data_IF_293473263388
#
_entry.id   IF_293473263388
#
_cell.length_a   1.000
_cell.length_b   1.000
_cell.length_c   1.000
_cell.angle_alpha   90.00
_cell.angle_beta   90.00
_cell.angle_gamma   90.00
#
_symmetry.space_group_name_H-M   'P 1'
#
loop_
_entity.id
_entity.type
_entity.pdbx_description
1 polymer ?
#
# COMPACT_ATOMS: atom_id res chain seq x y z
N UNK A 1 -38.00 -19.45 36.00
CA UNK A 1 -36.43 -20.27 35.80
C UNK A 1 -35.25 -19.50 35.71
N UNK A 2 -34.39 -19.60 36.19
CA UNK A 2 -33.20 -19.03 35.98
C UNK A 2 -32.39 -18.66 35.39
N UNK A 3 -31.72 -17.61 35.02
CA UNK A 3 -30.94 -17.87 33.55
C UNK A 3 -29.73 -18.09 33.67
N UNK A 4 -29.40 -19.37 33.14
CA UNK A 4 -27.65 -19.21 32.34
C UNK A 4 -26.99 -18.39 32.39
N UNK A 5 -26.00 -17.88 33.55
CA UNK A 5 -24.97 -17.61 33.44
C UNK A 5 -23.88 -17.53 31.97
N UNK A 6 -24.28 -16.38 31.20
CA UNK A 6 -23.22 -16.86 30.09
C UNK A 6 -21.68 -16.26 30.20
N UNK A 7 -21.73 -16.43 31.74
CA UNK A 7 -19.68 -15.78 31.73
C UNK A 7 -18.87 -17.33 31.50
N UNK A 8 -17.81 -17.18 31.18
CA UNK A 8 -16.79 -18.18 31.06
C UNK A 8 -16.12 -17.56 32.00
N UNK A 9 -15.45 -18.87 32.57
CA UNK A 9 -14.75 -19.35 34.14
C UNK A 9 -13.68 -18.29 33.52
N UNK A 10 -13.33 -18.04 35.37
CA UNK A 10 -11.89 -17.11 35.05
C UNK A 10 -10.46 -18.12 34.27
N UNK A 11 -10.29 -18.87 34.58
CA UNK A 11 -9.44 -20.04 34.07
C UNK A 11 -9.78 -19.86 32.13
N UNK A 12 -10.90 -20.55 31.98
CA UNK A 12 -11.11 -20.14 30.63
C UNK A 12 -10.97 -19.33 29.62
N UNK A 13 -11.39 -17.92 30.42
CA UNK A 13 -10.85 -16.52 29.73
C UNK A 13 -9.61 -16.43 29.63
N UNK A 14 -8.97 -16.59 30.97
CA UNK A 14 -7.31 -16.15 30.67
C UNK A 14 -6.66 -16.84 29.92
N UNK A 15 -6.71 -17.98 29.32
CA UNK A 15 -6.63 -18.73 28.62
C UNK A 15 -7.18 -18.94 26.87
N UNK A 16 -7.87 -17.93 27.10
CA UNK A 16 -9.04 -17.39 25.70
C UNK A 16 -9.81 -18.69 25.26
N UNK A 17 -10.28 -19.56 25.72
CA UNK A 17 -10.93 -21.14 25.43
C UNK A 17 -11.99 -21.22 25.84
N UNK A 18 -13.36 -21.65 25.11
CA UNK A 18 -14.43 -22.02 24.67
C UNK A 18 -14.41 -22.86 26.26
N UNK A 19 -15.20 -22.44 26.89
CA UNK A 19 -16.30 -22.52 28.26
C UNK A 19 -17.65 -22.65 27.93
N UNK A 20 -18.08 -24.02 28.14
CA UNK A 20 -19.49 -24.44 28.51
C UNK A 20 -19.79 -25.04 29.59
N UNK A 21 -20.82 -25.21 29.92
CA UNK A 21 -21.37 -25.58 31.02
C UNK A 21 -22.59 -26.76 30.98
N UNK A 22 -22.86 -27.38 31.94
CA UNK A 22 -23.63 -28.11 32.17
C UNK A 22 -25.20 -27.76 33.22
N UNK A 23 -26.32 -28.17 32.68
CA UNK A 23 -27.05 -27.33 33.92
C UNK A 23 -27.00 -28.07 34.62
N UNK A 24 -27.03 -27.37 35.87
CA UNK A 24 -26.89 -28.36 37.37
C UNK A 24 -24.91 -28.17 37.86
N UNK A 25 -24.65 -28.19 37.00
CA UNK A 25 -22.96 -27.89 37.10
C UNK A 25 -22.11 -26.59 38.01
N UNK A 26 -21.67 -27.02 38.90
CA UNK A 26 -20.61 -25.90 40.04
C UNK A 26 -19.16 -25.62 38.38
N UNK A 27 -19.08 -26.62 37.83
CA UNK A 27 -17.96 -26.38 37.41
C UNK A 27 -18.41 -26.05 35.43
N UNK A 28 -17.11 -25.62 35.09
CA UNK A 28 -17.51 -25.88 33.71
C UNK A 28 -16.56 -26.95 33.18
N UNK A 29 -17.37 -28.00 32.04
CA UNK A 29 -17.15 -29.00 31.30
C UNK A 29 -15.53 -29.14 31.00
N UNK A 30 -14.62 -28.25 30.55
CA UNK A 30 -13.81 -28.01 30.55
C UNK A 30 -12.66 -28.41 31.82
N UNK A 31 -13.13 -27.80 33.15
CA UNK A 31 -12.32 -27.31 33.75
C UNK A 31 -12.69 -28.92 35.14
N UNK A 32 -13.78 -29.25 34.70
CA UNK A 32 -14.35 -30.83 35.17
C UNK A 32 -13.43 -32.17 34.58
N UNK A 33 -12.95 -32.11 32.93
CA UNK A 33 -12.35 -32.80 32.71
C UNK A 33 -11.71 -32.80 32.79
N UNK A 34 -10.87 -31.51 33.39
CA UNK A 34 -9.49 -31.69 33.24
C UNK A 34 -8.52 -31.27 34.81
N UNK A 35 -9.61 -31.95 35.41
CA UNK A 35 -9.58 -31.51 37.29
C UNK A 35 -8.95 -30.53 37.49
N UNK A 36 -9.33 -29.32 37.08
CA UNK A 36 -8.75 -28.10 37.36
C UNK A 36 -10.21 -27.17 38.43
N UNK A 37 -9.74 -26.61 39.37
CA UNK A 37 -11.10 -25.56 40.63
C UNK A 37 -11.60 -24.48 39.17
N UNK A 38 -12.82 -24.06 39.51
CA UNK A 38 -13.63 -23.64 38.76
C UNK A 38 -13.85 -22.47 39.74
N UNK A 39 -13.58 -21.01 39.06
CA UNK A 39 -14.01 -20.20 39.54
C UNK A 39 -14.94 -18.81 38.97
N UNK A 40 -15.56 -17.78 39.69
CA UNK A 40 -16.25 -16.81 38.73
C UNK A 40 -15.92 -15.56 39.50
N UNK A 41 -14.75 -15.52 40.32
CA UNK A 41 -14.50 -14.28 41.30
C UNK A 41 -14.39 -12.72 39.91
N UNK A 42 -14.40 -13.34 39.02
CA UNK A 42 -13.90 -12.05 38.28
C UNK A 42 -15.01 -11.15 37.99
N UNK A 43 -14.33 -9.48 38.92
CA UNK A 43 -15.45 -8.48 38.27
C UNK A 43 -15.23 -8.10 36.95
N UNK A 44 -16.84 -7.34 37.08
CA UNK A 44 -17.24 -7.37 35.50
C UNK A 44 -16.80 -6.15 35.02
N UNK A 45 -15.61 -5.69 34.41
CA UNK A 45 -16.02 -4.66 33.17
C UNK A 45 -16.76 -3.85 32.90
N UNK A 46 -16.52 -2.80 32.95
CA UNK A 46 -17.59 -1.56 32.92
C UNK A 46 -17.55 -1.47 31.35
N UNK A 47 -18.99 -1.85 30.86
CA UNK A 47 -19.70 -2.06 29.72
C UNK A 47 -18.95 -1.04 28.33
N UNK A 48 -17.84 -1.66 27.43
CA UNK A 48 -17.72 -1.24 26.27
C UNK A 48 -19.44 -0.45 25.59
N UNK A 49 -19.11 0.79 24.82
CA UNK A 49 -20.14 1.46 24.37
C UNK A 49 -21.41 0.27 23.64
N UNK A 50 -22.84 0.17 23.88
CA UNK A 50 -23.36 -0.69 23.30
C UNK A 50 -23.73 -0.60 21.87
N UNK A 51 -23.68 -1.49 20.80
CA UNK A 51 -23.84 -1.76 19.49
C UNK A 51 -25.56 -1.57 19.39
N UNK A 52 -25.90 -0.47 19.36
CA UNK A 52 -27.51 -0.70 18.85
C UNK A 52 -28.21 -1.89 18.05
N UNK A 53 -28.95 -2.78 18.87
CA UNK A 53 -29.86 -4.08 18.40
C UNK A 53 -30.87 -3.33 17.33
N UNK A 54 -30.73 -4.06 16.08
CA UNK A 54 -31.99 -3.60 14.86
C UNK A 54 -33.27 -3.79 15.20
N UNK A 55 -33.53 -4.11 16.60
CA UNK A 55 -35.21 -4.79 17.13
C UNK A 55 -35.61 -3.29 17.88
N UNK A 56 -34.68 -2.56 18.03
CA UNK A 56 -35.10 -1.24 18.94
C UNK A 56 -36.12 -0.15 17.39
N UNK A 57 -36.11 -0.28 16.72
CA UNK A 57 -36.51 0.26 15.45
C UNK A 57 -37.69 0.14 14.95
N UNK A 58 -38.19 -0.52 16.14
CA UNK A 58 -40.24 -0.74 15.83
C UNK A 58 -41.12 -0.59 16.57
N UNK A 59 -40.90 -0.07 17.71
CA UNK A 59 -41.92 -0.23 18.68
C UNK A 59 -41.77 1.04 19.97
N UNK A 60 -41.67 2.50 19.00
CA UNK A 60 -42.28 3.32 19.67
C UNK A 60 -42.43 4.22 18.30
N UNK A 61 -43.87 4.87 17.91
CA UNK A 61 -44.52 5.33 17.37
C UNK A 61 -44.78 6.85 18.12
N UNK A 62 -44.45 7.91 18.22
CA UNK A 62 -45.58 9.34 18.89
C UNK A 62 -44.94 10.46 17.81
N UNK A 63 -46.28 10.64 16.98
CA UNK A 63 -46.62 11.32 16.03
C UNK A 63 -46.11 12.86 16.41
N UNK A 64 -44.85 13.48 15.74
CA UNK A 64 -44.47 14.92 16.19
C UNK A 64 -43.60 15.34 15.01
N UNK A 65 -44.08 16.03 14.18
CA UNK A 65 -42.92 16.76 13.48
C UNK A 65 -41.82 17.10 13.94
N UNK A 66 -40.78 16.78 13.45
CA UNK A 66 -39.06 17.29 13.28
C UNK A 66 -38.35 16.81 12.25
N UNK A 67 -37.90 17.31 10.88
CA UNK A 67 -37.22 17.17 10.38
C UNK A 67 -35.53 17.51 10.94
N UNK A 68 -35.04 16.86 11.62
CA UNK A 68 -33.71 17.04 11.79
C UNK A 68 -32.65 16.46 10.68
N UNK A 69 -32.30 17.79 9.82
CA UNK A 69 -31.00 17.38 9.01
C UNK A 69 -29.51 17.71 10.10
N UNK A 70 -28.86 16.87 9.58
CA UNK A 70 -27.44 16.61 10.38
C UNK A 70 -26.72 17.71 9.69
N UNK A 71 -26.14 18.66 10.49
CA UNK A 71 -25.76 19.81 9.83
C UNK A 71 -24.63 19.61 9.08
N UNK A 72 -25.26 19.51 7.89
CA UNK A 72 -23.74 19.85 6.59
C UNK A 72 -22.97 20.71 6.71
N UNK A 73 -21.99 20.25 7.77
CA UNK A 73 -20.34 21.52 8.16
C UNK A 73 -19.98 21.76 6.97
N UNK A 74 -20.02 22.90 6.03
CA UNK A 74 -19.45 23.58 5.25
C UNK A 74 -18.19 23.76 5.60
N UNK A 75 -16.88 23.67 4.63
CA UNK A 75 -16.05 23.47 5.34
C UNK A 75 -15.45 25.35 6.07
N UNK A 76 -14.61 25.62 6.48
CA UNK A 76 -14.68 26.85 6.73
C UNK A 76 -13.84 27.56 5.67
N UNK A 77 -14.03 28.92 5.07
CA UNK A 77 -13.73 29.41 4.10
C UNK A 77 -11.82 29.38 4.14
N UNK A 78 -11.28 29.01 4.91
CA UNK A 78 -9.92 29.04 5.30
C UNK A 78 -9.64 27.83 4.66
N UNK A 79 -10.41 26.91 5.07
CA UNK A 79 -10.04 25.20 4.59
C UNK A 79 -10.11 25.32 2.90
N UNK A 80 -10.77 25.96 2.48
CA UNK A 80 -10.79 25.70 0.83
C UNK A 80 -9.60 26.43 0.55
N UNK A 81 -9.50 27.53 0.73
CA UNK A 81 -8.55 28.40 0.55
C UNK A 81 -6.87 27.95 1.04
N UNK A 82 -6.98 26.80 1.70
CA UNK A 82 -5.49 26.10 1.98
C UNK A 82 -5.57 24.97 0.59
N UNK A 83 -6.84 24.60 0.83
CA UNK A 83 -6.49 23.68 -0.81
C UNK A 83 -6.10 24.28 -2.19
N UNK A 84 -6.98 25.16 -2.52
CA UNK A 84 -6.31 26.10 -3.33
C UNK A 84 -5.19 26.42 -3.31
N UNK A 85 -4.73 27.26 -1.97
CA UNK A 85 -3.02 27.33 -2.37
C UNK A 85 -1.82 26.25 -2.63
N UNK A 86 -2.43 25.05 -2.23
CA UNK A 86 -1.42 23.52 -2.25
C UNK A 86 -2.05 23.50 -3.54
N UNK A 87 -2.77 23.31 -4.24
CA UNK A 87 -3.14 22.77 -5.39
C UNK A 87 -2.41 23.88 -6.50
N UNK A 88 -1.96 25.06 -5.82
CA UNK A 88 -1.39 26.41 -6.89
C UNK A 88 0.37 26.21 -6.79
N UNK A 89 0.85 25.54 -5.71
CA UNK A 89 2.21 25.32 -5.41
C UNK A 89 2.41 23.71 -6.22
N UNK A 90 3.71 24.16 -7.12
CA UNK A 90 4.02 22.65 -8.49
C UNK A 90 4.99 22.04 -6.93
N UNK A 91 6.03 22.90 -6.47
CA UNK A 91 7.12 22.09 -5.76
C UNK A 91 6.28 20.72 -4.60
N UNK A 92 4.46 21.47 -4.32
CA UNK A 92 3.93 19.80 -3.34
C UNK A 92 4.53 18.63 -4.98
N UNK A 93 3.52 19.30 -5.84
CA UNK A 93 3.13 18.04 -6.39
C UNK A 93 4.56 17.10 -7.56
N UNK A 94 5.80 18.51 -7.96
CA UNK A 94 6.53 17.87 -8.34
C UNK A 94 7.31 16.22 -7.87
N UNK A 95 6.77 15.97 -6.72
CA UNK A 95 7.05 14.73 -5.84
C UNK A 95 6.11 13.60 -6.36
N UNK A 96 5.76 13.88 -7.51
CA UNK A 96 4.61 12.92 -8.01
C UNK A 96 4.55 13.15 -9.42
N UNK A 97 4.73 14.42 -10.39
CA UNK A 97 4.65 14.28 -11.90
C UNK A 97 5.74 14.16 -12.31
N UNK A 98 6.22 13.71 -13.27
CA UNK A 98 7.42 13.64 -14.32
C UNK A 98 8.04 15.31 -14.76
N UNK A 99 7.52 16.33 -14.17
CA UNK A 99 7.79 17.45 -14.73
C UNK A 99 7.10 18.29 -14.96
N UNK A 100 7.35 19.60 -14.80
CA UNK A 100 6.41 21.07 -14.91
C UNK A 100 5.63 20.88 -16.03
N UNK A 101 6.32 20.21 -17.04
CA UNK A 101 4.86 20.91 -18.42
C UNK A 101 3.56 20.00 -18.31
N UNK A 102 3.40 18.74 -17.14
CA UNK A 102 2.34 18.07 -16.72
C UNK A 102 0.92 19.53 -15.74
N UNK A 103 2.21 19.78 -14.93
CA UNK A 103 1.41 20.43 -13.67
C UNK A 103 0.76 21.32 -14.40
N UNK A 104 -0.14 22.19 -15.41
CA UNK A 104 -0.64 23.10 -15.60
C UNK A 104 -2.24 22.15 -16.03
N UNK A 105 -2.13 21.11 -16.98
CA UNK A 105 -3.27 19.86 -17.27
C UNK A 105 -4.03 19.52 -16.05
N UNK A 106 -3.01 18.96 -15.04
CA UNK A 106 -2.76 18.31 -13.61
C UNK A 106 -4.15 18.87 -12.75
N UNK A 107 -3.42 20.37 -12.27
CA UNK A 107 -3.77 21.10 -11.52
C UNK A 107 -5.30 22.06 -11.79
N UNK A 108 -5.43 22.00 -13.56
CA UNK A 108 -6.91 22.58 -14.15
C UNK A 108 -7.87 21.18 -13.77
N UNK A 109 -7.67 19.94 -14.01
CA UNK A 109 -8.35 18.80 -13.28
C UNK A 109 -8.47 18.66 -12.07
N UNK A 110 -7.75 18.88 -11.13
CA UNK A 110 -8.31 18.68 -9.60
C UNK A 110 -8.85 19.90 -9.85
N UNK A 111 -8.96 20.75 -9.83
CA UNK A 111 -9.70 21.96 -9.60
C UNK A 111 -11.12 22.23 -10.23
N UNK A 112 -11.16 21.66 -11.29
CA UNK A 112 -12.46 20.87 -11.86
C UNK A 112 -12.90 19.91 -11.18
N UNK A 113 -11.99 19.17 -10.49
CA UNK A 113 -13.15 18.20 -9.85
C UNK A 113 -13.90 18.02 -8.45
N UNK A 114 -12.70 19.25 -8.21
CA UNK A 114 -13.30 20.09 -6.48
C UNK A 114 -14.45 20.52 -6.56
N UNK A 115 -14.45 21.30 -7.51
CA UNK A 115 -16.12 22.61 -7.67
C UNK A 115 -16.93 21.75 -8.15
N UNK A 116 -17.29 20.31 -9.15
CA UNK A 116 -17.82 19.69 -9.15
C UNK A 116 -18.57 18.47 -8.89
N UNK A 117 -17.54 18.04 -7.74
CA UNK A 117 -17.69 16.63 -6.85
C UNK A 117 -17.03 17.08 -5.40
N UNK A 118 -17.32 18.65 -4.73
CA UNK A 118 -16.89 19.15 -3.30
C UNK A 118 -17.24 17.85 -2.52
N UNK A 119 -18.51 17.65 -2.38
CA UNK A 119 -19.31 17.29 -1.38
C UNK A 119 -18.75 15.57 -0.49
N UNK A 120 -18.00 15.19 -1.71
CA UNK A 120 -17.36 13.96 -1.79
C UNK A 120 -15.31 13.80 -1.83
N UNK A 121 -14.75 15.46 -2.35
CA UNK A 121 -13.56 15.20 -2.13
C UNK A 121 -13.14 15.98 -0.91
N UNK A 122 -14.05 17.09 -0.52
CA UNK A 122 -13.53 18.11 0.45
C UNK A 122 -12.80 17.07 1.14
N UNK A 123 -13.01 16.06 2.24
CA UNK A 123 -12.09 15.80 3.06
C UNK A 123 -11.00 14.89 2.60
N UNK A 124 -11.07 14.24 1.69
CA UNK A 124 -10.17 13.56 0.84
C UNK A 124 -8.34 14.54 0.71
N UNK A 125 -9.49 15.61 0.27
CA UNK A 125 -8.22 17.11 -0.57
C UNK A 125 -7.68 17.72 1.24
N UNK A 126 -8.01 17.70 1.80
CA UNK A 126 -7.87 18.41 3.89
C UNK A 126 -7.00 17.29 4.21
N UNK A 127 -7.42 15.84 4.16
CA UNK A 127 -6.59 14.97 4.61
C UNK A 127 -4.92 14.95 3.96
N UNK A 128 -4.85 14.72 2.86
CA UNK A 128 -3.88 14.68 2.00
C UNK A 128 -2.76 15.94 2.17
N UNK A 129 -3.40 17.45 1.67
CA UNK A 129 -2.93 18.04 2.09
C UNK A 129 -2.32 18.51 3.31
N UNK A 130 -3.30 18.61 4.58
CA UNK A 130 -2.49 18.56 6.02
C UNK A 130 -1.70 17.62 6.09
N UNK A 131 -1.87 16.44 5.52
CA UNK A 131 -0.74 15.07 5.71
C UNK A 131 0.43 15.80 5.38
N UNK A 132 0.96 16.33 4.09
CA UNK A 132 1.91 16.50 3.20
C UNK A 132 2.43 17.90 4.51
N UNK A 133 2.01 19.11 4.58
CA UNK A 133 2.58 19.72 5.48
C UNK A 133 2.76 19.54 6.56
N UNK A 134 2.40 17.88 7.57
CA UNK A 134 2.64 17.63 8.39
C UNK A 134 4.05 17.01 8.63
N UNK A 135 4.50 16.48 7.21
CA UNK A 135 5.35 15.52 7.19
C UNK A 135 6.77 15.49 7.41
N UNK A 136 7.25 16.65 7.10
CA UNK A 136 8.87 16.98 7.19
C UNK A 136 9.38 18.13 7.22
N UNK A 137 8.33 19.60 7.15
CA UNK A 137 9.41 20.60 6.63
C UNK A 137 9.26 22.26 7.53
N UNK A 138 8.05 22.01 7.98
CA UNK A 138 7.37 22.50 9.20
C UNK A 138 7.42 22.64 10.49
N UNK A 139 7.89 21.62 11.21
CA UNK A 139 8.08 21.48 12.34
C UNK A 139 8.87 22.23 13.51
N UNK A 140 9.83 22.78 12.70
CA UNK A 140 11.08 23.74 13.40
C UNK A 140 10.32 25.03 13.80
N UNK A 141 9.25 25.71 13.41
CA UNK A 141 8.86 27.01 14.08
C UNK A 141 8.20 27.21 14.70
N UNK A 142 7.26 26.41 14.86
CA UNK A 142 5.95 26.43 15.62
C UNK A 142 5.74 25.21 16.72
N UNK A 143 5.41 25.81 17.74
CA UNK A 143 4.72 25.15 19.04
C UNK A 143 3.76 24.78 18.57
N UNK A 144 2.88 23.71 17.72
CA UNK A 144 2.19 23.21 17.22
C UNK A 144 1.49 22.22 18.14
N UNK A 145 0.00 22.79 18.24
CA UNK A 145 -0.95 21.83 18.75
C UNK A 145 -1.14 20.81 18.51
N UNK A 146 -1.88 19.86 19.73
CA UNK A 146 -1.76 18.37 19.18
C UNK A 146 -2.55 17.97 18.64
N UNK A 147 -3.76 18.90 18.59
CA UNK A 147 -4.94 18.63 17.76
C UNK A 147 -4.40 18.83 16.48
N UNK A 148 -3.83 19.26 15.73
CA UNK A 148 -3.14 19.22 14.56
C UNK A 148 -3.45 17.57 13.56
N UNK A 149 -2.90 16.80 14.33
CA UNK A 149 -2.80 15.52 13.72
C UNK A 149 -3.95 14.73 13.53
N UNK A 150 -4.89 14.91 14.91
CA UNK A 150 -6.31 14.44 15.38
C UNK A 150 -6.86 14.90 13.96
N UNK A 151 -7.16 15.90 13.63
CA UNK A 151 -8.12 16.65 12.19
C UNK A 151 -7.66 16.19 10.98
N UNK A 152 -6.14 15.98 10.96
CA UNK A 152 -5.78 14.70 9.32
C UNK A 152 -6.66 13.80 9.45
N UNK A 153 -6.13 12.94 10.61
CA UNK A 153 -6.89 11.56 10.44
C UNK A 153 -8.59 11.39 11.15
N UNK A 154 -9.13 12.92 11.39
CA UNK A 154 -10.74 12.96 11.07
C UNK A 154 -11.12 13.39 9.52
N UNK A 155 -10.13 13.93 8.79
CA UNK A 155 -10.97 14.20 7.45
C UNK A 155 -10.46 12.87 6.67
N UNK A 156 -9.14 12.05 6.92
CA UNK A 156 -8.82 10.97 6.83
C UNK A 156 -10.27 9.82 6.77
N UNK A 157 -10.81 9.67 7.85
CA UNK A 157 -11.39 8.78 8.26
C UNK A 157 -13.03 8.99 7.79
N UNK A 158 -13.62 10.33 7.35
CA UNK A 158 -14.62 10.60 6.22
C UNK A 158 -14.65 10.66 5.08
N UNK A 159 -13.73 10.75 4.67
CA UNK A 159 -13.22 10.36 3.43
C UNK A 159 -12.89 8.80 3.00
N UNK A 160 -12.50 7.86 3.76
CA UNK A 160 -12.29 6.46 3.83
C UNK A 160 -13.96 6.27 3.84
N UNK A 161 -14.80 6.13 4.39
CA UNK A 161 -16.34 6.45 4.69
C UNK A 161 -17.04 6.71 3.40
N UNK A 162 -16.61 7.67 2.33
CA UNK A 162 -17.61 7.98 1.51
C UNK A 162 -16.71 7.46 0.34
N UNK A 163 -15.27 6.73 0.56
CA UNK A 163 -14.94 5.77 -0.72
C UNK A 163 -15.77 4.55 -0.54
N UNK A 164 -15.58 3.80 0.74
CA UNK A 164 -16.42 2.74 1.27
C UNK A 164 -18.42 2.83 0.82
N UNK A 165 -18.29 3.89 0.98
CA UNK A 165 -20.01 4.01 0.00
C UNK A 165 -20.33 4.58 -1.24
N UNK A 166 -19.40 4.76 -1.77
CA UNK A 166 -19.49 5.44 -3.16
C UNK A 166 -19.30 4.30 -4.43
N UNK A 167 -21.01 4.38 -4.72
CA UNK A 167 -21.39 3.59 -5.49
C UNK A 167 -21.39 3.59 -7.35
N UNK A 168 -19.77 3.01 -7.57
CA UNK A 168 -19.65 3.57 -9.17
C UNK A 168 -20.49 2.63 -10.14
N UNK A 169 -21.37 3.52 -11.07
CA UNK A 169 -21.97 2.96 -12.01
C UNK A 169 -21.92 3.96 -13.43
N UNK A 170 -21.36 4.84 -13.09
CA UNK A 170 -21.15 5.56 -14.49
C UNK A 170 -19.37 6.17 -14.46
N UNK A 171 -18.82 6.69 -15.81
CA UNK A 171 -17.95 7.40 -16.02
C UNK A 171 -17.35 8.50 -15.04
N UNK A 172 -18.00 9.61 -14.39
CA UNK A 172 -18.34 10.59 -13.64
C UNK A 172 -17.70 10.03 -12.39
N UNK A 173 -18.48 9.09 -11.78
CA UNK A 173 -18.49 8.16 -10.70
C UNK A 173 -17.21 7.40 -10.59
N UNK A 174 -16.56 7.05 -11.61
CA UNK A 174 -15.34 5.99 -11.71
C UNK A 174 -14.51 7.57 -11.30
N UNK A 175 -14.19 8.56 -12.40
CA UNK A 175 -13.50 9.32 -12.57
C UNK A 175 -13.43 10.02 -10.73
N UNK A 176 -14.45 10.86 -9.89
CA UNK A 176 -14.34 11.17 -8.85
C UNK A 176 -14.12 9.89 -8.11
N UNK A 177 -14.42 8.72 -7.96
CA UNK A 177 -13.56 7.54 -7.16
C UNK A 177 -12.13 7.25 -7.45
N UNK A 178 -11.28 7.59 -8.26
CA UNK A 178 -10.12 7.55 -8.77
C UNK A 178 -9.48 8.78 -7.68
N UNK A 179 -10.46 10.10 -8.18
CA UNK A 179 -9.71 11.12 -7.27
C UNK A 179 -10.11 11.13 -5.77
N UNK A 180 -11.23 10.76 -5.24
CA UNK A 180 -11.34 10.23 -3.51
C UNK A 180 -9.96 9.39 -3.27
N UNK A 181 -10.11 8.29 -3.64
CA UNK A 181 -9.19 6.91 -3.48
C UNK A 181 -7.41 7.56 -3.43
N UNK A 182 -6.50 8.32 -5.01
CA UNK A 182 -5.80 8.81 -5.12
C UNK A 182 -5.45 10.19 -3.75
N UNK A 183 -6.27 10.64 -3.32
CA UNK A 183 -5.98 12.21 -2.36
C UNK A 183 -5.93 11.04 -0.97
N UNK A 184 -6.79 9.73 -0.56
CA UNK A 184 -6.82 9.46 0.76
C UNK A 184 -5.11 8.32 0.58
N UNK A 185 -5.19 7.76 -0.30
CA UNK A 185 -3.82 7.54 -0.75
C UNK A 185 -2.29 8.30 -0.38
N UNK A 186 -2.30 9.41 -0.88
CA UNK A 186 -1.62 10.33 -1.08
C UNK A 186 -1.27 10.69 0.93
N UNK A 187 -2.65 10.79 1.44
CA UNK A 187 -2.55 10.80 3.22
C UNK A 187 -1.78 9.82 3.83
N UNK A 188 -2.16 8.25 3.37
CA UNK A 188 -1.13 7.51 3.54
C UNK A 188 -0.08 6.89 3.20
N UNK A 189 0.09 7.92 2.20
CA UNK A 189 1.80 7.83 1.81
C UNK A 189 2.67 8.82 2.42
N UNK A 190 1.76 9.83 3.38
CA UNK A 190 2.73 10.26 4.78
C UNK A 190 2.75 10.30 5.45
N UNK A 191 1.94 9.35 6.16
CA UNK A 191 1.12 9.29 7.77
C UNK A 191 1.31 7.62 7.87
N UNK A 192 0.80 6.77 6.87
CA UNK A 192 0.31 5.41 7.05
C UNK A 192 1.03 4.61 5.97
N UNK A 193 1.90 4.73 5.34
CA UNK A 193 2.49 3.98 3.99
C UNK A 193 1.70 2.30 3.92
N UNK A 194 1.71 1.77 5.07
CA UNK A 194 1.52 0.27 4.79
C UNK A 194 0.27 0.18 4.33
N UNK A 195 -0.64 1.44 4.68
CA UNK A 195 -1.82 1.52 3.57
C UNK A 195 -2.43 1.42 2.47
N UNK A 196 -0.97 2.01 1.60
CA UNK A 196 -1.01 2.63 0.26
C UNK A 196 -1.26 1.08 -0.30
N UNK A 197 -1.19 0.66 -0.31
CA UNK A 197 -1.66 -1.13 -1.21
C UNK A 197 -2.96 -1.19 -1.06
N UNK A 198 -3.49 -1.36 -0.31
CA UNK A 198 -4.83 -1.93 0.30
C UNK A 198 -6.06 -0.53 -0.15
N UNK A 199 -5.43 0.39 -0.03
CA UNK A 199 -6.37 1.76 -0.44
C UNK A 199 -6.46 1.84 -2.32
N UNK A 200 -5.04 1.66 -2.68
CA UNK A 200 -5.31 1.06 -3.97
C UNK A 200 -5.91 0.76 -4.79
N UNK A 201 -5.56 -0.52 -4.24
CA UNK A 201 -6.03 -1.97 -4.64
C UNK A 201 -7.98 -1.67 -4.75
N UNK A 202 -8.40 -1.00 -3.52
CA UNK A 202 -10.00 -0.80 -3.11
C UNK A 202 -10.75 0.22 -3.84
N UNK A 203 -9.38 1.39 -4.62
CA UNK A 203 -10.00 2.22 -5.41
C UNK A 203 -9.91 1.68 -6.48
N UNK A 204 -8.86 1.06 -7.52
CA UNK A 204 -9.32 0.18 -8.61
C UNK A 204 -10.36 -0.90 -8.61
N UNK A 205 -10.52 -1.61 -7.28
CA UNK A 205 -11.80 -2.37 -7.64
C UNK A 205 -12.94 -1.95 -7.76
N UNK A 206 -13.40 -0.49 -7.01
CA UNK A 206 -14.16 0.13 -7.27
C UNK A 206 -14.64 0.80 -8.97
N UNK A 207 -13.82 0.97 -9.24
CA UNK A 207 -13.62 2.15 -10.44
C UNK A 207 -13.70 0.88 -11.84
N UNK A 208 -13.32 -0.60 -11.57
CA UNK A 208 -13.52 -1.88 -12.56
C UNK A 208 -14.58 -2.24 -13.36
N UNK A 209 -15.65 -1.98 -12.43
CA UNK A 209 -16.98 -2.40 -13.50
C UNK A 209 -17.18 -1.31 -14.45
N UNK A 210 -16.94 0.02 -14.15
CA UNK A 210 -17.32 0.99 -15.24
C UNK A 210 -16.17 0.82 -16.44
N UNK A 211 -14.66 1.14 -15.53
CA UNK A 211 -13.52 0.83 -16.62
C UNK A 211 -14.16 0.00 -17.65
N UNK A 212 -13.88 -1.19 -17.16
CA UNK A 212 -14.01 -2.53 -18.59
C UNK A 212 -15.19 -2.31 -19.46
N UNK A 213 -15.82 -1.74 -19.05
CA UNK A 213 -16.63 -1.29 -20.50
C UNK A 213 -16.49 -0.07 -21.12
N UNK A 214 -15.07 0.54 -20.46
CA UNK A 214 -15.17 1.66 -21.78
C UNK A 214 -13.85 1.16 -22.68
N UNK A 215 -14.13 1.74 -23.69
CA UNK A 215 -13.22 1.65 -24.89
C UNK A 215 -12.53 2.65 -24.56
N UNK A 216 -10.88 2.67 -24.75
CA UNK A 216 -9.57 3.87 -24.90
C UNK A 216 -10.31 4.64 -23.90
N UNK A 217 -10.00 4.47 -22.63
CA UNK A 217 -9.86 5.57 -21.45
C UNK A 217 -9.60 6.44 -22.12
N UNK A 218 -10.17 7.61 -21.07
CA UNK A 218 -8.95 9.11 -21.67
C UNK A 218 -8.48 9.73 -20.27
N UNK A 219 -7.17 9.97 -21.00
CA UNK A 219 -6.67 10.13 -19.86
C UNK A 219 -6.40 11.50 -18.96
N UNK A 220 -7.34 11.94 -19.51
CA UNK A 220 -8.25 13.49 -18.47
C UNK A 220 -9.29 13.23 -17.65
N UNK A 221 -10.03 12.20 -18.19
CA UNK A 221 -11.08 11.43 -16.79
C UNK A 221 -10.39 10.85 -15.83
N UNK A 222 -9.25 9.83 -16.25
CA UNK A 222 -9.05 9.08 -15.96
C UNK A 222 -7.35 9.49 -15.81
N UNK A 223 -7.18 10.53 -15.32
CA UNK A 223 -5.71 11.08 -14.74
C UNK A 223 -4.84 10.44 -13.90
N UNK A 224 -5.71 10.26 -12.84
CA UNK A 224 -4.74 8.86 -11.69
C UNK A 224 -4.49 7.61 -11.70
N UNK A 225 -5.02 7.05 -13.26
CA UNK A 225 -5.07 5.55 -12.75
C UNK A 225 -4.17 5.27 -13.12
N UNK A 226 -3.02 5.36 -13.94
CA UNK A 226 -2.14 5.26 -14.20
C UNK A 226 -0.76 4.78 -12.78
N UNK A 227 -0.44 6.17 -12.18
CA UNK A 227 -0.40 6.67 -10.89
C UNK A 227 -0.57 5.50 -9.87
N UNK A 228 -2.31 5.47 -9.70
CA UNK A 228 -2.80 4.20 -8.82
C UNK A 228 -2.69 2.87 -9.13
N UNK A 229 -2.44 2.74 -10.35
CA UNK A 229 -1.87 1.11 -11.12
C UNK A 229 -0.61 0.85 -10.54
N UNK A 230 0.52 2.26 -10.96
CA UNK A 230 1.60 1.45 -10.45
C UNK A 230 2.56 1.25 -9.12
N UNK A 231 1.25 2.07 -8.35
CA UNK A 231 1.39 1.94 -6.65
C UNK A 231 0.76 0.74 -6.05
N UNK A 232 -0.58 0.34 -6.90
CA UNK A 232 -0.99 -0.94 -6.40
C UNK A 232 -0.14 -2.42 -6.98
N UNK A 233 0.28 -1.61 -8.13
CA UNK A 233 1.43 -3.31 -8.36
C UNK A 233 2.73 -3.45 -7.53
N UNK A 234 2.73 -2.51 -7.09
CA UNK A 234 4.45 -2.77 -6.30
C UNK A 234 3.94 -3.28 -4.61
N UNK A 235 2.72 -3.12 -4.47
CA UNK A 235 2.06 -3.83 -3.16
C UNK A 235 1.22 -5.13 -3.27
N UNK A 236 1.16 -5.51 -5.15
CA UNK A 236 0.38 -7.15 -5.49
C UNK A 236 2.16 -7.83 -5.49
N UNK A 237 3.09 -7.18 -6.14
CA UNK A 237 4.22 -7.84 -5.99
C UNK A 237 4.67 -8.17 -4.53
N UNK A 238 4.51 -7.43 -3.71
CA UNK A 238 5.31 -7.74 -2.28
C UNK A 238 3.98 -8.84 -1.34
N UNK A 239 3.19 -8.18 -1.61
CA UNK A 239 1.65 -9.28 -1.26
C UNK A 239 1.74 -10.68 -1.76
N UNK A 240 2.05 -10.61 -3.39
CA UNK A 240 1.92 -12.18 -4.60
C UNK A 240 0.41 -12.05 -4.58
N UNK A 241 -0.36 -10.78 -4.68
CA UNK A 241 -1.24 -10.31 -5.36
C UNK A 241 -1.36 -10.92 -6.77
N UNK A 242 -2.70 -11.07 -7.31
CA UNK A 242 -2.68 -10.50 -8.50
C UNK A 242 -3.17 -8.77 -8.79
N UNK A 243 -2.32 -8.34 -9.46
CA UNK A 243 -2.82 -6.54 -9.97
C UNK A 243 -4.08 -6.29 -10.03
N UNK A 244 -4.92 -5.23 -9.69
CA UNK A 244 -6.40 -4.90 -9.43
C UNK A 244 -6.84 -4.69 -10.59
N UNK A 245 -5.84 -4.26 -11.59
CA UNK A 245 -6.56 -3.66 -13.21
C UNK A 245 -5.55 -4.15 -14.29
N UNK A 246 -6.35 -4.21 -15.45
CA UNK A 246 -4.56 -4.52 -16.44
C UNK A 246 -5.32 -3.02 -17.47
N UNK A 247 -4.44 -2.68 -18.01
CA UNK A 247 -4.09 -1.43 -18.20
C UNK A 247 -4.33 -1.60 -19.89
N UNK A 248 -5.29 -0.32 -20.37
CA UNK A 248 -6.05 -0.29 -21.63
C UNK A 248 -5.40 0.65 -22.41
N UNK A 249 -4.89 1.11 -23.10
CA UNK A 249 -4.32 2.41 -23.97
C UNK A 249 -5.74 3.28 -24.46
N UNK A 250 -5.27 4.39 -24.26
CA UNK A 250 -5.93 5.22 -24.76
C UNK A 250 -6.13 5.25 -25.86
N UNK A 251 -7.26 5.56 -26.61
CA UNK A 251 -7.90 5.69 -28.05
C UNK A 251 -6.73 6.57 -28.78
N UNK A 252 -6.06 7.20 -28.51
CA UNK A 252 -4.87 8.49 -29.10
C UNK A 252 -3.58 7.72 -28.57
N UNK A 253 -2.83 6.87 -29.91
CA UNK A 253 -1.80 5.93 -29.88
C UNK A 253 -0.42 6.99 -29.29
N UNK A 254 -0.49 8.04 -29.10
CA UNK A 254 0.61 8.98 -28.95
C UNK A 254 0.24 9.62 -27.66
N UNK A 255 0.66 9.46 -26.42
CA UNK A 255 0.14 10.31 -25.46
C UNK A 255 1.55 9.90 -23.95
N UNK A 256 1.98 11.07 -23.74
CA UNK A 256 2.71 10.64 -22.54
C UNK A 256 2.46 11.18 -21.28
N UNK A 257 2.31 10.29 -20.73
CA UNK A 257 1.60 9.73 -19.39
C UNK A 257 2.44 11.19 -18.35
N UNK A 258 1.69 11.93 -17.49
CA UNK A 258 1.98 12.59 -16.25
C UNK A 258 2.91 11.45 -15.10
N UNK A 259 2.97 10.14 -15.06
CA UNK A 259 3.68 9.49 -14.26
C UNK A 259 4.47 8.73 -14.31
N UNK A 260 4.16 7.91 -15.45
CA UNK A 260 4.91 6.74 -16.15
C UNK A 260 5.33 6.71 -17.81
N UNK A 261 5.40 8.31 -17.97
CA UNK A 261 5.83 8.93 -19.14
C UNK A 261 5.26 7.83 -20.50
N UNK A 262 6.45 7.27 -21.04
CA UNK A 262 6.19 6.56 -22.53
C UNK A 262 5.94 4.79 -22.02
N UNK A 263 6.26 4.66 -20.89
CA UNK A 263 6.21 3.29 -20.17
C UNK A 263 4.96 2.64 -20.00
N UNK A 264 3.77 3.51 -19.88
CA UNK A 264 2.23 2.92 -19.53
C UNK A 264 1.80 1.38 -20.40
N UNK A 265 2.09 1.09 -21.66
CA UNK A 265 2.05 0.14 -22.98
C UNK A 265 2.96 -1.04 -21.98
N UNK A 266 3.72 -0.58 -20.81
CA UNK A 266 5.01 -2.08 -20.17
C UNK A 266 3.77 -2.67 -19.44
N UNK A 267 2.56 -1.42 -18.79
CA UNK A 267 1.82 -1.85 -17.91
C UNK A 267 1.18 -3.19 -17.73
N UNK A 268 0.89 -3.37 -18.90
CA UNK A 268 0.35 -4.74 -19.59
C UNK A 268 0.79 -5.58 -19.36
N UNK A 269 2.09 -5.82 -19.39
CA UNK A 269 3.47 -6.95 -19.34
C UNK A 269 3.68 -7.12 -18.12
N UNK A 270 3.65 -6.09 -17.38
CA UNK A 270 3.48 -5.99 -15.61
C UNK A 270 2.56 -6.54 -14.81
N UNK A 271 1.38 -6.50 -15.53
CA UNK A 271 0.28 -7.58 -15.27
C UNK A 271 0.38 -8.74 -15.14
N UNK A 272 0.62 -8.94 -16.79
CA UNK A 272 1.10 -10.85 -16.95
C UNK A 272 1.92 -11.03 -15.89
N UNK A 273 3.23 -10.75 -15.71
CA UNK A 273 3.92 -10.76 -14.31
C UNK A 273 3.51 -10.81 -13.08
N UNK A 274 2.57 -10.01 -12.45
CA UNK A 274 2.14 -10.15 -11.76
C UNK A 274 1.21 -11.25 -11.58
N UNK A 275 0.23 -11.77 -12.68
CA UNK A 275 -0.77 -13.17 -12.81
C UNK A 275 0.81 -14.45 -12.14
N UNK A 276 1.15 -13.92 -13.05
CA UNK A 276 2.43 -15.45 -13.37
C UNK A 276 3.36 -15.57 -12.01
N UNK A 277 3.36 -14.22 -11.11
CA UNK A 277 4.03 -14.22 -9.98
C UNK A 277 3.34 -15.20 -8.40
N UNK A 278 2.05 -14.62 -8.68
CA UNK A 278 0.78 -15.00 -7.93
C UNK A 278 0.44 -16.23 -7.98
N UNK A 279 0.46 -16.83 -9.41
CA UNK A 279 0.59 -18.33 -9.47
C UNK A 279 1.96 -19.55 -9.05
N UNK A 280 2.36 -18.47 -9.46
CA UNK A 280 4.12 -19.34 -9.16
C UNK A 280 4.26 -19.90 -8.17
N UNK A 281 4.02 -18.33 -7.16
CA UNK A 281 4.44 -18.17 -5.74
C UNK A 281 3.70 -19.28 -4.95
N UNK A 282 2.08 -19.66 -5.17
CA UNK A 282 1.64 -20.43 -4.78
C UNK A 282 1.68 -22.36 -5.12
N UNK A 283 2.33 -22.23 -6.34
CA UNK A 283 3.36 -23.84 -6.40
C UNK A 283 4.27 -23.97 -5.70
N UNK A 284 3.64 -24.98 -4.59
CA UNK A 284 4.79 -25.51 -3.63
C UNK A 284 6.56 -25.98 -4.17
N UNK A 285 7.23 -24.87 -3.31
CA UNK A 285 8.26 -25.34 -2.83
C UNK A 285 9.41 -24.97 -4.38
N UNK A 286 11.06 -24.10 -3.80
CA UNK A 286 11.77 -23.69 -4.64
C UNK A 286 12.35 -24.71 -5.44
N UNK A 287 12.75 -26.30 -5.27
CA UNK A 287 12.88 -27.05 -6.21
C UNK A 287 11.73 -27.74 -7.07
N UNK A 288 10.73 -27.06 -7.00
CA UNK A 288 9.78 -27.83 -7.98
C UNK A 288 9.54 -26.66 -9.12
N UNK A 289 10.40 -27.84 -10.48
CA UNK A 289 10.66 -27.65 -11.83
C UNK A 289 9.81 -26.55 -12.43
N UNK A 290 9.53 -25.43 -12.41
CA UNK A 290 8.46 -24.37 -13.63
C UNK A 290 7.85 -25.29 -14.21
N UNK A 291 6.36 -25.77 -14.51
CA UNK A 291 5.55 -26.48 -15.67
C UNK A 291 6.20 -26.22 -16.66
N UNK A 292 6.46 -26.96 -17.77
CA UNK A 292 6.38 -26.46 -19.19
C UNK A 292 5.43 -25.59 -19.89
N UNK A 293 3.89 -25.17 -19.80
CA UNK A 293 3.07 -24.72 -19.75
C UNK A 293 3.74 -23.27 -19.39
N UNK A 294 4.05 -22.74 -17.92
CA UNK A 294 4.41 -21.56 -17.58
C UNK A 294 5.64 -21.26 -17.86
N UNK A 295 6.37 -22.30 -18.21
CA UNK A 295 8.14 -21.57 -18.52
C UNK A 295 7.43 -21.61 -20.30
N UNK A 296 6.93 -21.81 -20.95
CA UNK A 296 6.66 -21.14 -22.36
C UNK A 296 5.94 -19.86 -22.22
N UNK A 297 5.03 -19.24 -21.24
CA UNK A 297 4.41 -18.42 -21.14
C UNK A 297 5.59 -17.21 -20.42
N UNK A 298 6.43 -17.54 -19.63
CA UNK A 298 7.28 -16.60 -19.17
C UNK A 298 8.39 -16.35 -20.28
N UNK A 299 9.32 -17.40 -21.52
CA UNK A 299 9.69 -17.12 -22.49
C UNK A 299 9.63 -16.17 -23.47
N UNK A 300 7.69 -16.25 -23.59
CA UNK A 300 7.18 -15.31 -24.64
C UNK A 300 6.89 -14.40 -24.02
N UNK A 301 6.71 -13.91 -22.55
CA UNK A 301 6.44 -13.05 -21.96
C UNK A 301 8.20 -12.26 -22.24
N UNK A 302 9.16 -12.94 -21.95
CA UNK A 302 10.87 -12.13 -21.87
C UNK A 302 10.98 -11.75 -23.23
N UNK A 303 10.54 -12.24 -24.54
CA UNK A 303 10.19 -12.04 -25.61
C UNK A 303 9.74 -10.86 -26.08
N UNK A 304 8.71 -10.94 -25.66
CA UNK A 304 8.03 -9.96 -25.67
C UNK A 304 8.34 -8.21 -25.02
N UNK A 305 8.94 -8.52 -23.77
CA UNK A 305 9.85 -7.14 -23.08
C UNK A 305 10.85 -7.12 -23.82
N UNK A 306 11.88 -7.81 -24.18
CA UNK A 306 13.08 -7.55 -24.96
C UNK A 306 12.58 -6.97 -26.07
N UNK A 307 11.69 -7.62 -26.72
CA UNK A 307 11.20 -6.38 -28.59
C UNK A 307 10.88 -5.26 -28.24
N UNK A 308 10.24 -5.19 -26.68
CA UNK A 308 9.05 -3.91 -26.73
C UNK A 308 9.75 -2.14 -26.62
N UNK A 309 9.34 -1.23 -27.28
CA UNK A 309 10.32 -0.57 -27.44
C UNK A 309 8.63 0.89 -27.05
N UNK A 310 8.96 1.85 -26.47
CA UNK A 310 7.52 2.89 -26.16
C UNK A 310 7.28 3.61 -28.04
N UNK A 311 6.50 4.04 -27.47
CA UNK A 311 5.78 4.95 -29.05
C UNK A 311 6.26 6.45 -28.98
N UNK A 312 7.32 6.86 -29.34
CA UNK A 312 7.87 8.18 -29.30
C UNK A 312 6.99 9.08 -30.49
N UNK A 313 6.73 9.89 -29.32
CA UNK A 313 5.43 11.43 -30.07
C UNK A 313 6.90 11.61 -30.91
N UNK A 314 7.21 12.65 -32.21
CA UNK A 314 7.96 13.35 -33.21
C UNK A 314 8.00 15.03 -32.66
N UNK A 315 6.85 14.94 -31.92
CA UNK A 315 6.95 16.04 -30.98
C UNK A 315 7.92 16.60 -29.84
N UNK A 316 8.17 15.12 -29.12
CA UNK A 316 8.51 15.15 -27.75
C UNK A 316 10.03 16.50 -27.28
N UNK A 317 10.66 16.62 -28.09
CA UNK A 317 11.96 17.14 -27.53
C UNK A 317 11.67 18.77 -28.06
N UNK A 318 10.66 19.02 -28.60
CA UNK A 318 9.46 20.28 -28.48
C UNK A 318 8.62 20.73 -27.39
N UNK A 319 7.83 19.79 -26.76
CA UNK A 319 6.95 19.92 -25.41
C UNK A 319 7.68 19.69 -24.39
N UNK A 320 8.77 19.17 -23.77
CA UNK A 320 9.59 18.79 -22.61
C UNK A 320 11.09 19.18 -22.60
N UNK A 321 11.09 19.68 -21.47
CA UNK A 321 12.40 19.86 -21.35
C UNK A 321 13.82 18.98 -21.53
N UNK A 322 14.98 18.98 -21.61
CA UNK A 322 15.97 18.30 -21.25
C UNK A 322 15.93 17.37 -20.66
N UNK A 323 15.88 17.65 -19.52
CA UNK A 323 15.63 17.14 -17.38
C UNK A 323 14.32 15.96 -17.88
N UNK A 324 13.27 16.61 -18.14
CA UNK A 324 12.44 15.59 -18.32
C UNK A 324 12.12 14.64 -19.01
N UNK A 325 12.96 15.02 -20.44
CA UNK A 325 13.61 14.10 -21.62
C UNK A 325 13.88 12.95 -20.84
N UNK A 326 15.35 13.03 -20.21
CA UNK A 326 16.38 12.30 -19.35
C UNK A 326 15.38 11.55 -18.29
N UNK A 327 14.30 12.21 -17.40
CA UNK A 327 13.60 11.27 -16.76
C UNK A 327 12.80 10.35 -17.08
N UNK A 328 11.93 10.76 -18.10
CA UNK A 328 11.05 9.68 -19.09
C UNK A 328 12.04 8.84 -20.10
N UNK A 329 12.98 8.89 -20.16
CA UNK A 329 13.75 7.79 -20.74
C UNK A 329 14.54 6.65 -19.57
N UNK A 330 15.02 7.81 -18.81
CA UNK A 330 15.70 6.52 -17.71
C UNK A 330 14.31 5.69 -17.33
N UNK A 331 13.41 6.04 -16.96
CA UNK A 331 11.89 5.89 -16.47
C UNK A 331 11.73 4.23 -17.57
N UNK A 332 11.71 4.54 -18.65
CA UNK A 332 11.78 2.93 -19.86
C UNK A 332 12.35 2.35 -20.03
N UNK A 333 13.96 2.79 -19.48
CA UNK A 333 15.11 1.51 -19.18
C UNK A 333 14.68 0.77 -18.36
N UNK A 334 14.69 1.73 -17.16
CA UNK A 334 14.61 1.05 -15.47
C UNK A 334 13.46 0.21 -15.07
N UNK A 335 12.53 0.88 -16.09
CA UNK A 335 11.09 -0.34 -15.91
C UNK A 335 11.08 -1.46 -17.37
N UNK A 336 11.68 -1.34 -17.74
CA UNK A 336 12.18 -2.66 -18.84
C UNK A 336 13.09 -3.15 -18.32
N UNK A 337 13.97 -3.27 -17.76
CA UNK A 337 15.01 -3.70 -17.01
C UNK A 337 14.27 -4.47 -15.50
N UNK A 338 13.22 -3.95 -15.37
CA UNK A 338 12.73 -3.99 -14.36
C UNK A 338 11.73 -5.84 -14.35
N UNK A 339 10.96 -5.34 -15.23
CA UNK A 339 10.23 -5.89 -16.11
C UNK A 339 11.22 -7.90 -16.71
N UNK A 340 12.09 -7.69 -16.89
CA UNK A 340 13.07 -8.60 -17.53
C UNK A 340 13.53 -9.54 -16.29
N UNK A 341 14.12 -8.47 -14.59
CA UNK A 341 14.60 -8.94 -13.73
C UNK A 341 13.50 -10.02 -13.15
N UNK A 342 12.22 -9.68 -13.10
CA UNK A 342 11.28 -9.75 -12.85
C UNK A 342 10.81 -11.26 -13.22
N UNK A 343 10.63 -11.42 -14.42
CA UNK A 343 10.98 -12.69 -15.12
C UNK A 343 12.01 -13.36 -14.85
N UNK A 344 13.03 -12.51 -14.90
CA UNK A 344 14.43 -14.06 -14.16
C UNK A 344 13.95 -14.56 -13.25
N UNK A 345 13.64 -14.30 -12.17
CA UNK A 345 13.69 -14.16 -11.06
C UNK A 345 12.30 -15.51 -10.62
N UNK A 346 10.94 -15.48 -12.10
CA UNK A 346 10.19 -16.58 -12.03
C UNK A 346 10.58 -17.73 -12.33
N UNK A 347 11.46 -17.47 -13.40
CA UNK A 347 12.51 -18.54 -14.12
C UNK A 347 13.08 -19.34 -12.88
N UNK A 348 14.46 -18.68 -12.59
CA UNK A 348 15.40 -19.05 -11.36
C UNK A 348 15.50 -18.11 -10.30
N UNK A 349 14.78 -18.89 -9.14
CA UNK A 349 14.80 -18.72 -7.65
C UNK A 349 15.96 -18.07 -6.94
N UNK A 350 15.39 -17.01 -6.12
CA UNK A 350 16.76 -16.44 -5.57
C UNK A 350 17.58 -17.51 -4.83
N UNK A 351 18.91 -17.10 -4.68
CA UNK A 351 20.36 -18.03 -4.63
C UNK A 351 20.69 -18.49 -5.19
N UNK A 352 20.07 -19.23 -6.31
CA UNK A 352 20.34 -19.55 -7.51
C UNK A 352 21.15 -18.98 -9.11
N UNK A 353 22.21 -19.08 -9.51
CA UNK A 353 22.48 -17.71 -10.76
C UNK A 353 22.33 -16.55 -10.44
N UNK A 354 22.74 -15.84 -9.25
CA UNK A 354 22.42 -14.37 -9.04
C UNK A 354 23.48 -13.58 -9.88
N UNK A 355 24.50 -13.65 -10.69
CA UNK A 355 25.48 -13.51 -11.05
C UNK A 355 24.30 -12.28 -12.28
N UNK A 356 23.78 -12.75 -13.57
CA UNK A 356 23.04 -12.06 -13.93
C UNK A 356 21.63 -11.00 -13.68
N UNK A 357 21.16 -11.51 -12.70
CA UNK A 357 20.15 -10.79 -11.52
C UNK A 357 20.83 -9.57 -11.20
N UNK A 358 22.40 -9.74 -10.48
CA UNK A 358 23.01 -8.74 -9.87
C UNK A 358 23.44 -7.72 -11.08
N UNK A 359 23.63 -8.22 -12.03
CA UNK A 359 24.54 -7.13 -13.48
C UNK A 359 23.00 -6.23 -14.00
N UNK A 360 21.35 -6.72 -14.34
CA UNK A 360 20.37 -6.07 -14.46
C UNK A 360 20.31 -4.73 -12.92
N UNK A 361 20.26 -5.38 -11.89
CA UNK A 361 19.80 -4.70 -10.63
C UNK A 361 20.82 -3.61 -10.06
N UNK A 362 22.23 -3.46 -11.13
CA UNK A 362 23.22 -2.48 -11.14
C UNK A 362 22.65 -2.08 -11.61
N UNK A 363 22.76 -2.19 -13.34
CA UNK A 363 22.44 -1.78 -13.95
C UNK A 363 20.80 -0.66 -13.91
N UNK A 364 20.03 -1.19 -13.51
CA UNK A 364 18.91 -0.39 -12.96
C UNK A 364 19.13 0.80 -12.09
N UNK A 365 19.71 0.34 -10.93
CA UNK A 365 20.02 1.57 -9.74
C UNK A 365 21.54 2.77 -10.37
N UNK A 366 22.31 2.13 -11.40
CA UNK A 366 23.36 3.32 -11.76
C UNK A 366 22.69 3.97 -12.98
N UNK A 367 21.48 3.59 -13.66
CA UNK A 367 20.90 4.75 -14.42
C UNK A 367 20.16 5.54 -13.58
N UNK A 368 19.54 5.22 -12.19
CA UNK A 368 18.82 5.86 -11.57
C UNK A 368 19.57 7.16 -11.16
N UNK A 369 20.50 6.80 -10.97
CA UNK A 369 21.68 7.65 -9.75
C UNK A 369 22.71 8.65 -10.34
N UNK A 370 22.60 8.23 -11.57
CA UNK A 370 23.58 8.90 -12.97
C UNK A 370 22.51 9.99 -13.54
N UNK A 371 21.24 9.52 -13.50
CA UNK A 371 20.24 10.65 -13.74
C UNK A 371 20.09 11.55 -12.42
N UNK A 372 19.87 11.32 -12.07
CA UNK A 372 20.25 11.82 -10.61
C UNK A 372 20.79 12.86 -10.23
N UNK A 373 22.45 12.73 -10.48
CA UNK A 373 23.42 13.23 -10.56
C UNK A 373 23.39 14.31 -11.73
N UNK A 374 22.85 13.86 -12.74
CA UNK A 374 22.69 14.89 -13.84
C UNK A 374 21.92 15.72 -13.72
N UNK A 375 21.01 15.29 -13.26
CA UNK A 375 19.50 16.67 -13.35
C UNK A 375 19.24 16.77 -11.84
N UNK A 376 19.86 16.57 -11.08
CA UNK A 376 19.41 16.87 -9.93
C UNK A 376 18.49 16.52 -8.96
N UNK A 377 17.40 16.09 -9.63
CA UNK A 377 15.91 15.20 -9.55
C UNK A 377 16.01 13.70 -9.46
N UNK A 378 15.81 13.10 -8.65
CA UNK A 378 15.53 11.54 -8.77
C UNK A 378 14.16 11.45 -9.48
N UNK A 379 14.12 10.29 -10.04
CA UNK A 379 12.84 9.83 -11.46
C UNK A 379 11.95 9.33 -10.37
N UNK A 380 10.70 10.19 -11.13
CA UNK A 380 9.48 9.79 -10.25
C UNK A 380 9.01 8.34 -10.84
N UNK A 381 8.12 7.52 -9.96
CA UNK A 381 7.87 6.54 -9.91
C UNK A 381 8.70 5.54 -9.99
N UNK A 382 9.90 5.13 -9.72
CA UNK A 382 10.68 4.32 -9.53
C UNK A 382 10.78 3.41 -8.45
N UNK A 383 10.36 3.09 -7.84
CA UNK A 383 9.95 2.64 -6.74
C UNK A 383 9.98 0.77 -6.97
N UNK A 384 9.25 0.08 -8.25
CA UNK A 384 9.43 -1.11 -8.18
C UNK A 384 10.18 -1.34 -8.75
N UNK A 385 11.49 -0.02 -9.36
CA UNK A 385 12.33 -1.00 -10.20
C UNK A 385 13.62 -0.56 -9.28
N UNK A 386 13.88 0.06 -7.90
CA UNK A 386 14.38 0.25 -6.69
C UNK A 386 14.38 -0.81 -5.96
N UNK A 387 13.37 -1.23 -5.74
CA UNK A 387 12.75 -2.67 -4.82
C UNK A 387 13.17 -3.66 -5.45
N UNK A 388 12.91 -4.10 -6.48
CA UNK A 388 13.38 -5.35 -7.36
C UNK A 388 15.06 -5.31 -7.46
N UNK A 389 15.72 -4.22 -7.87
CA UNK A 389 16.92 -4.03 -7.99
C UNK A 389 17.80 -4.58 -6.39
N UNK A 390 17.54 -3.62 -5.32
CA UNK A 390 18.22 -3.73 -4.00
C UNK A 390 17.84 -5.33 -3.91
N UNK A 391 16.63 -5.68 -3.73
CA UNK A 391 16.49 -7.39 -3.28
C UNK A 391 17.69 -8.16 -3.93
N UNK A 392 18.57 -7.79 -5.33
CA UNK A 392 19.77 -8.84 -5.84
C UNK A 392 20.93 -8.62 -5.40
N UNK A 393 20.94 -7.15 -3.84
CA UNK A 393 22.15 -7.15 -3.66
C UNK A 393 22.61 -8.37 -2.66
N UNK A 394 24.07 -8.69 -2.42
CA UNK A 394 24.48 -9.51 -1.50
C UNK A 394 25.45 -8.93 -0.75
N UNK A 395 26.31 -8.21 -1.13
CA UNK A 395 27.40 -7.98 -0.19
C UNK A 395 27.13 -6.48 0.67
N UNK A 396 27.40 -6.60 1.85
CA UNK A 396 27.15 -5.84 2.87
C UNK A 396 27.72 -4.43 2.39
N UNK A 397 28.69 -4.14 2.18
CA UNK A 397 29.24 -3.29 1.14
C UNK A 397 27.98 -2.65 0.48
N UNK A 398 27.32 -3.09 -0.83
CA UNK A 398 26.45 -2.46 -1.74
C UNK A 398 24.77 -2.30 -1.06
N UNK A 399 24.56 -3.42 0.07
CA UNK A 399 23.71 -3.30 0.57
C UNK A 399 23.18 -2.07 1.42
N UNK A 400 24.54 -1.49 1.81
CA UNK A 400 24.24 -0.47 2.92
C UNK A 400 24.54 0.74 1.96
N UNK A 401 25.69 0.83 0.65
CA UNK A 401 25.66 1.84 0.13
C UNK A 401 24.97 2.49 -0.81
N UNK A 402 23.52 1.20 -0.98
CA UNK A 402 22.17 1.82 -1.61
C UNK A 402 20.85 1.71 -0.88
N UNK A 403 20.78 0.78 0.36
CA UNK A 403 19.51 1.33 1.23
C UNK A 403 19.43 2.21 1.83
N UNK A 404 20.60 3.32 2.02
CA UNK A 404 20.35 4.82 2.44
C UNK A 404 19.94 6.23 1.61
N UNK A 405 19.92 5.59 -0.23
CA UNK A 405 19.71 6.20 -0.80
C UNK A 405 17.78 5.84 -1.28
N UNK A 406 17.51 4.95 -1.06
CA UNK A 406 16.38 4.30 -1.19
C UNK A 406 15.25 5.30 -1.02
N UNK A 407 14.85 6.07 0.20
CA UNK A 407 14.25 6.91 0.57
C UNK A 407 14.59 8.08 -0.98
N UNK A 408 15.01 8.28 -0.97
CA UNK A 408 15.49 9.60 -2.14
C UNK A 408 14.87 9.37 -3.51
N UNK A 409 15.56 8.03 -4.09
CA UNK A 409 15.21 7.37 -4.84
C UNK A 409 13.41 6.95 -5.10
N UNK A 410 13.17 6.74 -4.12
CA UNK A 410 11.52 6.73 -4.14
C UNK A 410 11.05 7.83 -3.83
N UNK A 411 10.65 8.62 -4.75
CA UNK A 411 10.48 10.00 -4.74
C UNK A 411 8.91 10.74 -3.88
N UNK A 412 8.00 10.08 -4.05
CA UNK A 412 6.86 10.16 -3.25
C UNK A 412 6.60 10.76 -2.20
N UNK A 413 7.41 10.39 -1.02
CA UNK A 413 7.50 10.98 0.54
C UNK A 413 9.01 9.68 1.03
N UNK A 414 9.17 11.08 2.17
CA UNK A 414 10.14 10.30 2.93
C UNK A 414 9.39 8.48 3.78
N UNK A 415 8.33 8.84 4.33
CA UNK A 415 7.67 7.78 4.48
C UNK A 415 7.59 6.49 3.92
N UNK A 416 7.09 7.35 3.23
CA UNK A 416 7.17 5.61 2.10
C UNK A 416 8.04 4.88 1.42
N UNK A 417 9.19 5.69 1.07
CA UNK A 417 10.54 5.46 0.26
C UNK A 417 11.34 4.71 1.91
N UNK A 418 11.00 4.73 3.38
CA UNK A 418 11.40 4.37 4.35
C UNK A 418 10.91 2.74 4.35
N UNK A 419 9.26 2.90 4.07
CA UNK A 419 8.53 2.04 3.66
C UNK A 419 8.81 0.56 2.94
N UNK A 420 9.21 1.03 1.47
CA UNK A 420 10.07 0.42 1.00
C UNK A 420 11.57 -0.06 1.16
N UNK A 421 12.07 0.66 2.00
CA UNK A 421 13.01 0.39 2.33
C UNK A 421 13.47 -0.41 3.33
N UNK A 422 11.59 -0.78 4.27
CA UNK A 422 11.81 -2.02 5.10
C UNK A 422 11.33 -3.02 4.35
N UNK A 423 10.80 -3.54 3.42
CA UNK A 423 10.45 -4.38 2.51
C UNK A 423 11.90 -4.92 2.07
N UNK A 424 13.09 -4.32 1.67
CA UNK A 424 13.84 -4.73 1.45
C UNK A 424 14.75 -5.11 2.11
N UNK A 425 14.95 -5.01 3.35
CA UNK A 425 15.58 -5.58 4.29
C UNK A 425 15.11 -6.51 4.87
N UNK A 426 13.68 -7.14 5.04
CA UNK A 426 12.83 -8.07 5.03
C UNK A 426 13.18 -9.04 3.98
N UNK A 427 13.54 -8.68 2.67
CA UNK A 427 13.65 -9.81 2.03
C UNK A 427 15.26 -10.37 2.19
N UNK A 428 16.30 -9.40 2.41
CA UNK A 428 17.59 -10.04 2.28
C UNK A 428 17.50 -10.77 3.82
N UNK A 429 17.03 -10.49 5.14
CA UNK A 429 16.80 -11.06 5.87
C UNK A 429 16.81 -12.30 5.64
N UNK A 430 14.93 -12.46 4.56
CA UNK A 430 15.12 -14.41 4.48
C UNK A 430 15.88 -14.82 3.52
N UNK A 431 16.69 -14.17 2.39
CA UNK A 431 17.73 -14.57 1.92
C UNK A 431 18.80 -14.95 2.57
N UNK A 432 19.64 -14.41 3.78
CA UNK A 432 20.54 -14.74 4.41
C UNK A 432 20.05 -15.84 5.25
N UNK A 433 19.31 -16.20 5.89
CA UNK A 433 18.57 -17.27 6.46
C UNK A 433 18.56 -18.77 5.81
N UNK A 434 18.46 -18.13 4.37
CA UNK A 434 18.99 -19.40 3.80
C UNK A 434 17.47 -19.84 2.92
N UNK A 435 16.42 -18.81 2.53
CA UNK A 435 15.07 -19.27 1.92
C UNK A 435 15.04 -19.04 0.70
N UNK A 436 15.09 -20.14 0.03
CA UNK A 436 15.37 -19.59 -1.30
C UNK A 436 13.82 -20.02 -2.01
N UNK A 437 13.05 -18.91 -2.06
CA UNK A 437 11.67 -18.44 -2.95
C UNK A 437 11.83 -17.80 -4.42
N UNK A 438 10.71 -18.24 -5.35
CA UNK A 438 10.55 -17.93 -6.11
C UNK A 438 9.90 -16.68 -6.65
N UNK A 439 9.71 -15.96 -7.41
CA UNK A 439 9.02 -14.50 -7.20
C UNK A 439 9.50 -13.48 -6.14
N UNK A 440 8.35 -12.39 -5.98
CA UNK A 440 8.95 -11.59 -4.89
C UNK A 440 7.97 -11.63 -3.63
N UNK A 441 6.99 -12.95 -3.31
CA UNK A 441 5.53 -12.94 -2.54
C UNK A 441 6.79 -12.78 -1.16
N UNK A 442 6.76 -11.77 -0.66
CA UNK A 442 7.56 -11.66 0.73
C UNK A 442 6.81 -11.63 1.77
N UNK A 443 5.56 -11.27 1.71
CA UNK A 443 4.65 -11.65 2.94
C UNK A 443 4.41 -12.69 3.46
N UNK A 444 4.90 -14.09 2.58
CA UNK A 444 5.31 -15.38 3.26
C UNK A 444 6.17 -15.43 4.52
N UNK A 445 7.46 -14.11 4.49
CA UNK A 445 8.24 -14.60 5.06
C UNK A 445 8.19 -13.94 6.28
N UNK A 446 7.08 -12.67 6.30
CA UNK A 446 7.03 -12.14 7.39
C UNK A 446 5.91 -12.17 8.60
N UNK A 447 4.96 -13.03 7.37
CA UNK A 447 4.18 -14.15 8.54
C UNK A 447 4.86 -15.22 9.87
N UNK A 448 5.98 -15.27 9.40
CA UNK A 448 6.67 -16.83 9.87
C UNK A 448 7.22 -16.38 11.40
N UNK A 449 7.89 -14.94 11.50
CA UNK A 449 8.73 -13.98 12.48
C UNK A 449 7.50 -13.29 13.59
N UNK A 450 6.51 -13.41 13.33
CA UNK A 450 5.62 -12.90 14.86
C UNK A 450 5.20 -14.57 15.66
N UNK A 451 5.39 -15.16 15.31
CA UNK A 451 5.27 -16.75 16.29
C UNK A 451 6.80 -17.42 16.75
N UNK A 452 7.92 -16.75 16.04
CA UNK A 452 9.12 -17.16 16.62
C UNK A 452 9.43 -15.88 17.95
N UNK A 453 8.86 -15.12 17.52
CA UNK A 453 9.01 -13.75 18.45
C UNK A 453 8.34 -14.33 19.79
N UNK A 454 7.60 -14.73 19.68
CA UNK A 454 6.18 -15.34 20.83
C UNK A 454 6.66 -16.56 21.50
N UNK A 455 7.75 -17.21 20.43
CA UNK A 455 8.02 -18.50 21.19
C UNK A 455 9.60 -18.25 22.02
N UNK A 456 10.09 -17.08 21.55
CA UNK A 456 11.58 -17.03 22.30
C UNK A 456 11.41 -16.33 23.42
N UNK A 457 9.99 -15.61 22.86
CA UNK A 457 9.78 -14.62 24.83
C UNK A 457 9.04 -15.51 26.19
N UNK A 458 8.81 -16.83 25.73
CA UNK A 458 8.37 -18.06 26.67
C UNK A 458 9.35 -18.37 27.52
N UNK A 459 10.37 -18.99 25.87
CA UNK A 459 11.79 -19.25 26.82
C UNK A 459 12.58 -18.41 27.53
N UNK A 460 12.25 -17.46 27.64
CA UNK A 460 13.16 -16.20 28.84
C UNK A 460 12.44 -16.51 30.06
N UNK A 461 11.06 -16.31 29.99
CA UNK A 461 10.26 -16.32 31.31
C UNK A 461 9.85 -17.67 32.26
N UNK A 462 11.08 -19.03 31.90
CA UNK A 462 10.93 -19.58 32.33
C UNK A 462 12.20 -20.22 33.25
N UNK A 463 12.97 -19.60 32.59
CA UNK A 463 14.94 -19.86 33.14
C UNK A 463 15.08 -19.02 34.24
N UNK A 464 14.02 -18.30 35.47
CA UNK A 464 14.64 -16.61 36.27
C UNK A 464 13.62 -16.89 37.40
N UNK A 465 13.78 -18.30 38.53
CA UNK A 465 13.32 -18.32 39.51
C UNK A 465 13.13 -19.80 39.91
N UNK A 466 14.67 -19.47 40.75
CA UNK A 466 15.27 -20.31 41.68
C UNK A 466 16.49 -19.77 42.59
N UNK A 467 16.12 -19.73 43.47
CA UNK A 467 17.65 -19.50 44.82
C UNK A 467 17.97 -18.10 45.41
N UNK A 468 16.68 -17.52 46.17
CA UNK A 468 17.74 -16.95 47.47
C UNK A 468 17.09 -17.59 48.59
N UNK A 469 17.19 -18.28 49.57
CA UNK A 469 16.63 -18.61 50.54
C UNK A 469 17.74 -19.00 51.68
N UNK A 470 18.09 -18.74 52.84
CA UNK A 470 18.66 -19.39 53.73
C UNK A 470 20.25 -19.08 54.58
N UNK A 471 20.24 -17.94 55.37
CA UNK A 471 21.77 -17.56 55.55
C UNK A 471 21.38 -18.28 57.32
N UNK A 472 22.88 -18.09 57.96
CA UNK A 472 23.23 -18.12 59.05
C UNK A 472 23.94 -19.68 59.06
N UNK A 473 24.98 -20.22 59.58
CA UNK A 473 25.64 -19.73 60.49
C UNK A 473 27.54 -20.31 60.63
N UNK A 474 27.92 -19.48 61.65
CA UNK A 474 29.44 -18.82 61.67
C UNK A 474 31.01 -18.53 60.92
#
# INVERSE_FOLDING_TARGET
MPRACNQSCDRCYSIKERCSWVEGSSQCMRCSRLGFTCSKTRQAKKPGRRVLSAAALQANRPNTRSTSLLPRAFPSAGQINLIHHWMSNYETFDRFLLGPAFWPRHCAALMTHLEHSQSVLEHAYLASVLSATYSAENSRHTSQPADGLSTVYRHASTALRSLRELHVTDRQQASTCLVLGTNIMLFAMFQRPENVFTLCRQTLVLVRPVYDTIDGPDPEDFFFLTGTMMLEMVGSLIHGAVPALRFRPPKSPVYVDRYLGLSTSLLQLLHRVGELNSSLSDAVGPNVAVNPMASRDLDGLESTVLAWQPDVPENLCSMFSAVEIAHIFCQVQAMRLCALLLIYRLKIPFGMHDAPARAIAISILTQLQTTLSVTGKAVKFAMLPVLVACVELTTETERDGWLSQVPELVCCSRAYGLFIQGAIRAFWTARDVGVVFRGYNISRFTACSDDRSRARSKDRNESGTSLIGGTAHI
#
